data_IF_536693484477
#
_entry.id   IF_536693484477
#
_cell.length_a   1.000
_cell.length_b   1.000
_cell.length_c   1.000
_cell.angle_alpha   90.00
_cell.angle_beta   90.00
_cell.angle_gamma   90.00
#
_symmetry.space_group_name_H-M   'P 1'
#
loop_
_entity.id
_entity.type
_entity.pdbx_description
1 polymer ?
#
# COMPACT_ATOMS: atom_id res chain seq x y z
N UNK A 1 -4.15 -23.47 -7.24
CA UNK A 1 -3.33 -23.59 -7.85
C UNK A 1 -2.81 -23.66 -8.94
N UNK A 2 -3.89 -23.85 -9.61
CA UNK A 2 -3.45 -24.63 -10.93
C UNK A 2 -3.86 -23.40 -11.83
N UNK A 3 -3.94 -21.77 -11.43
CA UNK A 3 -4.21 -20.30 -12.56
C UNK A 3 -2.45 -20.62 -13.03
N UNK A 4 -1.38 -20.32 -11.73
CA UNK A 4 -0.61 -20.39 -11.63
C UNK A 4 0.80 -21.36 -11.04
N UNK A 5 1.19 -22.18 -12.16
CA UNK A 5 2.24 -23.12 -12.05
C UNK A 5 2.79 -23.09 -11.66
N UNK A 6 3.81 -21.89 -11.75
CA UNK A 6 5.28 -21.43 -11.85
C UNK A 6 5.40 -21.08 -10.03
N UNK A 7 4.54 -20.83 -9.55
CA UNK A 7 4.48 -20.18 -7.94
C UNK A 7 4.82 -20.90 -7.72
N UNK A 8 6.66 -20.70 -6.66
CA UNK A 8 7.08 -21.81 -5.50
C UNK A 8 6.62 -21.01 -4.71
N UNK A 9 6.13 -19.47 -4.08
CA UNK A 9 5.96 -19.37 -2.88
C UNK A 9 4.98 -18.22 -2.67
N UNK A 10 3.57 -17.53 -2.02
CA UNK A 10 3.20 -16.66 -1.87
C UNK A 10 3.54 -15.95 -0.55
N UNK A 11 3.57 -15.05 -0.51
CA UNK A 11 4.05 -14.25 0.48
C UNK A 11 2.55 -13.44 0.45
N UNK A 12 1.88 -13.73 1.61
CA UNK A 12 0.82 -13.09 2.41
C UNK A 12 1.25 -11.98 3.46
N UNK A 13 0.83 -11.10 3.54
CA UNK A 13 1.23 -10.27 4.17
C UNK A 13 -0.12 -9.73 5.02
N UNK A 14 0.25 -9.78 6.82
CA UNK A 14 -0.43 -9.25 7.68
C UNK A 14 -0.81 -8.09 8.46
N UNK A 15 -1.62 -7.42 8.41
CA UNK A 15 -1.67 -6.19 9.57
C UNK A 15 -1.15 -6.73 10.85
N UNK A 16 -0.40 -6.61 11.44
CA UNK A 16 -0.05 -7.15 12.82
C UNK A 16 -0.33 -6.13 14.37
N UNK A 17 -0.73 -4.69 13.71
CA UNK A 17 -1.07 -3.75 14.67
C UNK A 17 -1.98 -4.33 15.80
N UNK A 18 -1.33 -3.79 16.97
CA UNK A 18 -2.15 -4.28 18.15
C UNK A 18 -2.21 -5.71 18.32
N UNK A 19 -3.59 -6.22 18.29
CA UNK A 19 -4.04 -7.68 18.74
C UNK A 19 -3.59 -8.77 16.98
N UNK A 20 -2.80 -8.22 16.04
CA UNK A 20 -2.40 -9.13 14.98
C UNK A 20 -1.89 -10.06 15.67
N UNK A 21 -0.94 -10.09 15.97
CA UNK A 21 0.12 -11.22 16.81
C UNK A 21 -0.83 -12.63 16.85
N UNK A 22 -1.88 -12.68 17.68
CA UNK A 22 -2.73 -13.95 17.55
C UNK A 22 -2.76 -14.64 16.36
N UNK A 23 -3.18 -13.59 15.04
CA UNK A 23 -3.69 -14.11 13.71
C UNK A 23 -2.39 -14.42 13.10
N UNK A 24 -1.25 -13.66 13.15
CA UNK A 24 -0.32 -14.13 12.46
C UNK A 24 0.24 -15.10 12.91
N UNK A 25 0.62 -15.55 14.18
CA UNK A 25 0.88 -16.41 14.53
C UNK A 25 0.13 -18.09 14.31
N UNK A 26 -1.08 -17.85 14.12
CA UNK A 26 -2.24 -19.08 14.04
C UNK A 26 -2.25 -19.43 12.31
N UNK A 27 -1.52 -18.14 11.49
CA UNK A 27 -1.41 -18.21 9.90
C UNK A 27 -0.20 -19.38 9.77
N UNK A 28 0.63 -18.91 10.04
CA UNK A 28 2.27 -19.24 10.22
C UNK A 28 1.99 -21.05 10.80
N UNK A 29 1.34 -21.37 11.70
CA UNK A 29 1.21 -22.61 12.49
C UNK A 29 0.34 -23.19 11.32
N UNK A 30 -0.63 -22.57 11.00
CA UNK A 30 -1.65 -23.98 9.79
C UNK A 30 -0.84 -23.97 8.39
N UNK A 31 0.42 -22.98 8.11
CA UNK A 31 0.69 -22.82 7.11
C UNK A 31 2.23 -24.14 7.25
N UNK A 32 2.27 -24.31 8.32
CA UNK A 32 3.27 -25.32 8.44
C UNK A 32 3.20 -26.45 8.81
N UNK A 33 2.01 -26.55 9.25
CA UNK A 33 1.45 -28.02 9.61
C UNK A 33 0.18 -28.64 8.17
N UNK A 34 0.16 -27.68 7.75
CA UNK A 34 0.20 -28.13 6.46
C UNK A 34 0.40 -28.42 5.11
N UNK A 35 1.76 -27.90 5.44
CA UNK A 35 2.76 -27.21 4.28
C UNK A 35 2.59 -27.12 2.91
N UNK A 36 1.19 -25.86 3.52
CA UNK A 36 1.32 -25.12 2.49
C UNK A 36 2.48 -23.57 1.95
N UNK A 37 2.54 -23.78 0.48
CA UNK A 37 3.57 -23.05 -0.03
C UNK A 37 3.44 -21.22 -0.11
N UNK A 38 2.85 -20.93 1.79
CA UNK A 38 2.63 -19.71 1.90
C UNK A 38 3.84 -19.26 3.12
N UNK A 39 4.30 -17.78 2.31
CA UNK A 39 5.19 -17.16 3.51
C UNK A 39 4.15 -16.10 4.11
N UNK A 40 3.93 -16.35 5.33
CA UNK A 40 3.38 -15.46 5.96
C UNK A 40 4.51 -13.95 6.77
N UNK A 41 4.01 -12.76 6.23
CA UNK A 41 4.81 -11.83 6.96
C UNK A 41 4.10 -10.68 7.83
N UNK A 42 4.30 -10.30 9.14
CA UNK A 42 4.07 -9.60 9.36
C UNK A 42 4.11 -8.33 9.40
N UNK A 43 3.36 -7.09 9.54
CA UNK A 43 3.68 -5.74 9.14
C UNK A 43 2.93 -5.28 10.06
N UNK A 44 3.54 -4.18 10.76
CA UNK A 44 2.95 -3.62 11.88
C UNK A 44 3.20 -1.93 11.15
N UNK A 45 1.96 -1.70 10.87
CA UNK A 45 1.40 -0.54 10.41
C UNK A 45 2.16 1.03 11.35
N UNK A 46 2.08 0.86 13.07
CA UNK A 46 2.63 1.90 13.76
C UNK A 46 4.12 2.03 13.96
N UNK A 47 5.05 1.06 13.14
CA UNK A 47 6.35 0.77 13.11
C UNK A 47 6.72 2.37 12.47
N UNK A 48 7.93 2.75 12.95
CA UNK A 48 8.77 4.08 12.15
C UNK A 48 8.65 3.67 11.09
N UNK A 49 8.66 4.41 10.21
CA UNK A 49 8.70 4.78 8.44
C UNK A 49 10.18 4.18 8.23
N UNK A 50 10.85 3.59 7.42
CA UNK A 50 12.02 3.37 6.78
C UNK A 50 12.15 4.82 6.14
N UNK A 51 11.74 5.42 5.48
CA UNK A 51 11.97 6.42 4.64
C UNK A 51 11.36 7.94 5.38
N UNK A 52 12.18 8.78 5.53
CA UNK A 52 12.25 9.86 6.52
C UNK A 52 11.15 10.97 5.85
N UNK A 53 10.30 10.58 4.76
CA UNK A 53 9.49 11.73 4.01
C UNK A 53 7.73 11.22 4.55
N UNK A 54 7.54 10.13 5.17
CA UNK A 54 6.35 9.47 6.14
C UNK A 54 6.74 9.02 7.77
N UNK A 55 5.49 9.22 7.73
CA UNK A 55 5.55 9.54 9.81
C UNK A 55 5.49 8.15 10.59
N UNK A 56 4.87 7.59 9.54
CA UNK A 56 5.13 5.68 9.92
C UNK A 56 4.95 4.92 8.90
N UNK A 57 5.21 3.52 9.08
CA UNK A 57 4.83 2.83 8.21
C UNK A 57 3.59 2.63 7.30
N UNK A 58 2.51 2.48 8.12
CA UNK A 58 1.84 2.59 7.43
C UNK A 58 0.82 3.97 6.87
N UNK A 59 1.67 4.98 6.79
CA UNK A 59 1.48 6.20 5.72
C UNK A 59 2.31 5.38 4.55
N UNK A 60 3.52 5.18 4.80
CA UNK A 60 4.86 4.78 3.59
C UNK A 60 3.88 3.96 2.73
N UNK A 61 3.25 2.55 3.33
CA UNK A 61 2.54 1.48 2.93
C UNK A 61 1.60 2.07 1.89
N UNK A 62 0.52 3.20 2.39
CA UNK A 62 -0.30 4.33 1.44
C UNK A 62 0.35 4.91 0.25
N UNK A 63 1.69 5.09 0.37
CA UNK A 63 2.13 6.30 -0.18
C UNK A 63 3.07 5.30 -1.36
N UNK A 64 3.54 3.66 -1.21
CA UNK A 64 4.65 3.50 -1.79
C UNK A 64 2.93 2.75 -3.43
N UNK A 65 1.59 2.35 -2.95
CA UNK A 65 0.75 2.18 -3.63
C UNK A 65 0.10 3.47 -4.33
N UNK A 66 0.71 4.28 -3.87
CA UNK A 66 -0.25 5.94 -4.71
C UNK A 66 1.26 5.80 -6.37
N UNK A 67 2.00 5.56 -5.81
CA UNK A 67 3.19 5.96 -6.40
C UNK A 67 3.18 4.63 -7.82
N UNK A 68 3.03 3.90 -7.69
CA UNK A 68 3.17 2.60 -8.11
C UNK A 68 1.77 2.85 -9.19
N UNK A 69 0.44 3.51 -8.69
CA UNK A 69 -0.33 3.87 -9.77
C UNK A 69 -0.19 5.01 -10.34
N UNK A 70 0.23 6.04 -10.06
CA UNK A 70 1.40 7.16 -10.40
C UNK A 70 1.86 6.91 -11.95
N UNK A 71 3.03 6.06 -11.38
CA UNK A 71 3.74 5.53 -12.35
C UNK A 71 2.85 4.36 -14.02
N UNK A 72 2.23 3.67 -12.77
CA UNK A 72 1.15 2.87 -14.44
C UNK A 72 0.37 3.79 -15.17
N UNK A 73 -0.33 4.98 -14.96
CA UNK A 73 -0.56 6.25 -15.66
C UNK A 73 0.06 6.93 -16.22
N UNK A 74 1.33 6.85 -15.98
CA UNK A 74 2.66 7.43 -16.95
C UNK A 74 3.29 7.26 -18.12
N UNK A 75 3.12 5.64 -17.11
CA UNK A 75 3.95 4.72 -18.69
C UNK A 75 2.56 4.71 -19.62
N UNK A 76 1.32 4.25 -19.41
CA UNK A 76 0.28 4.37 -20.32
C UNK A 76 -0.12 5.48 -20.87
N UNK A 77 0.23 6.78 -20.57
CA UNK A 77 -0.11 7.78 -21.35
C UNK A 77 1.27 7.55 -22.73
N UNK A 78 2.44 7.04 -21.68
CA UNK A 78 3.89 7.31 -22.88
C UNK A 78 3.38 5.76 -23.79
N UNK A 79 2.20 4.73 -23.73
CA UNK A 79 2.29 3.82 -24.82
C UNK A 79 2.95 2.52 -24.54
N UNK A 80 3.40 2.22 -22.95
CA UNK A 80 4.40 1.43 -22.61
C UNK A 80 3.44 0.26 -21.98
N UNK A 81 2.01 0.77 -21.81
CA UNK A 81 1.02 -0.32 -21.18
C UNK A 81 1.40 -0.49 -20.02
N UNK A 82 -0.12 -0.98 -19.57
CA UNK A 82 -0.16 -1.15 -17.97
C UNK A 82 1.01 -1.85 -17.01
N UNK A 83 1.25 -1.38 -16.26
CA UNK A 83 2.34 -1.73 -14.83
C UNK A 83 1.35 -2.91 -14.45
N UNK A 84 -0.06 -2.17 -13.36
CA UNK A 84 -0.84 -2.95 -12.82
C UNK A 84 -2.15 -2.83 -13.31
N UNK A 85 -2.88 -3.82 -13.22
CA UNK A 85 -4.62 -3.51 -13.71
C UNK A 85 -5.07 -4.22 -12.57
N UNK A 86 -6.40 -3.07 -12.23
CA UNK A 86 -7.00 -3.54 -10.88
C UNK A 86 -8.34 -3.61 -11.37
N UNK A 87 -9.41 -4.50 -10.82
CA UNK A 87 -10.59 -4.63 -11.04
C UNK A 87 -11.65 -3.65 -11.23
N UNK A 88 -12.18 -3.50 -11.93
CA UNK A 88 -13.12 -2.15 -11.59
C UNK A 88 -14.20 -2.40 -10.56
N UNK A 89 -13.62 -2.23 -9.25
CA UNK A 89 -15.19 -1.97 -8.11
C UNK A 89 -14.76 -0.65 -7.66
N UNK A 90 -16.10 -0.34 -7.31
CA UNK A 90 -16.52 1.39 -7.36
C UNK A 90 -16.12 1.14 -5.51
N UNK A 91 -16.27 -0.05 -5.10
CA UNK A 91 -15.81 0.14 -3.36
C UNK A 91 -14.11 0.95 -2.83
N UNK A 92 -13.15 -0.21 -3.77
CA UNK A 92 -11.90 -0.15 -3.78
C UNK A 92 -11.77 1.70 -4.64
N UNK A 93 -12.20 1.79 -5.67
CA UNK A 93 -12.05 2.96 -6.03
C UNK A 93 -12.42 4.05 -4.82
N UNK A 94 -13.79 4.25 -4.66
CA UNK A 94 -14.08 4.74 -3.03
C UNK A 94 -12.97 4.63 -2.33
N UNK A 95 -12.38 3.68 -1.83
CA UNK A 95 -11.27 3.60 -0.56
C UNK A 95 -10.27 4.32 -0.82
N UNK A 96 -9.69 4.01 -2.05
CA UNK A 96 -8.47 4.85 -2.79
C UNK A 96 -8.81 6.06 -2.52
N UNK A 97 -9.87 6.75 -3.24
CA UNK A 97 -9.82 8.37 -3.51
C UNK A 97 -9.94 8.94 -2.29
N UNK A 98 -10.96 8.55 -1.07
CA UNK A 98 -11.40 9.34 0.21
C UNK A 98 -10.30 9.63 0.81
N UNK A 99 -9.16 8.74 1.29
CA UNK A 99 -8.34 8.83 2.44
C UNK A 99 -7.15 9.91 2.05
N UNK A 100 -7.14 10.40 3.02
CA UNK A 100 -6.61 11.69 2.87
C UNK A 100 -5.18 12.11 3.66
N UNK A 101 -4.31 12.69 2.79
CA UNK A 101 -2.53 13.14 3.37
C UNK A 101 -2.85 14.04 3.63
N UNK A 102 -1.87 14.61 5.48
CA UNK A 102 -1.46 15.39 6.25
C UNK A 102 -0.46 15.86 6.25
N UNK A 103 0.03 16.98 6.45
CA UNK A 103 1.48 17.17 6.72
C UNK A 103 1.48 17.13 8.05
N UNK A 104 2.49 16.61 9.02
CA UNK A 104 3.10 16.82 10.51
C UNK A 104 3.53 18.24 10.98
N UNK A 105 3.91 18.70 12.09
CA UNK A 105 4.60 19.82 12.23
C UNK A 105 5.99 19.83 11.98
N UNK A 106 6.49 18.38 11.69
CA UNK A 106 8.26 17.66 11.65
C UNK A 106 7.96 17.68 10.02
N UNK A 107 7.41 18.27 9.37
CA UNK A 107 7.59 18.36 7.78
C UNK A 107 6.95 17.12 6.81
N UNK A 108 6.62 15.99 7.49
CA UNK A 108 6.57 14.34 7.22
C UNK A 108 5.09 14.20 6.80
N UNK A 109 4.93 13.47 5.70
CA UNK A 109 3.69 13.14 5.38
C UNK A 109 3.08 11.77 6.42
N UNK A 110 2.01 12.02 6.91
CA UNK A 110 0.59 10.97 7.55
C UNK A 110 -0.64 10.83 6.86
N UNK A 111 -0.93 10.03 7.15
CA UNK A 111 -2.27 9.39 6.49
C UNK A 111 -3.04 9.59 7.47
N UNK A 112 -4.37 10.12 6.61
CA UNK A 112 -5.78 10.22 7.86
C UNK A 112 -5.74 8.91 8.70
N UNK A 113 -6.22 9.06 9.87
CA UNK A 113 -6.56 8.23 10.81
C UNK A 113 -7.75 7.47 10.26
N UNK A 114 -8.48 6.35 10.74
CA UNK A 114 -9.53 5.38 10.64
C UNK A 114 -10.74 6.49 11.26
N UNK A 115 -10.19 6.72 12.38
CA UNK A 115 -11.09 7.57 13.58
C UNK A 115 -11.75 9.32 12.81
N UNK A 116 -10.48 9.78 12.16
CA UNK A 116 -10.64 11.37 11.53
C UNK A 116 -11.89 10.79 9.96
N UNK A 117 -11.66 9.23 9.73
CA UNK A 117 -12.18 9.26 8.42
C UNK A 117 -13.65 9.23 8.88
N UNK A 118 -14.08 8.57 10.14
CA UNK A 118 -14.57 8.28 10.68
C UNK A 118 -15.85 9.43 11.05
N UNK A 119 -15.38 10.81 10.96
CA UNK A 119 -15.52 11.93 11.75
C UNK A 119 -16.20 12.26 10.55
N UNK A 120 -16.27 12.03 9.03
CA UNK A 120 -16.18 12.84 7.92
C UNK A 120 -17.18 11.87 7.64
N UNK A 121 -17.99 10.76 8.29
CA UNK A 121 -18.91 10.16 7.87
C UNK A 121 -18.35 8.69 6.88
N UNK A 122 -17.26 8.36 6.93
CA UNK A 122 -16.00 7.73 5.67
C UNK A 122 -16.07 5.71 6.16
N UNK A 123 -16.15 5.13 5.67
CA UNK A 123 -16.14 4.05 6.27
C UNK A 123 -14.29 3.41 6.52
N UNK A 124 -14.38 2.29 7.32
CA UNK A 124 -12.90 1.72 7.09
C UNK A 124 -12.38 1.55 5.70
N UNK A 125 -11.54 1.52 5.32
CA UNK A 125 -10.69 1.20 3.64
C UNK A 125 -10.21 -0.03 3.52
N UNK A 126 -11.28 -1.08 4.02
CA UNK A 126 -10.40 -2.53 4.04
C UNK A 126 -10.02 -2.77 3.24
N UNK A 127 -10.34 -2.95 1.73
CA UNK A 127 -10.13 -2.95 0.99
C UNK A 127 -8.71 -2.93 0.06
N UNK A 128 -8.42 -1.37 0.24
CA UNK A 128 -7.54 -0.40 -0.16
C UNK A 128 -6.16 -0.73 0.49
N UNK A 129 -6.38 -0.51 2.43
CA UNK A 129 -5.50 -1.62 3.48
C UNK A 129 -5.02 -2.68 3.20
N UNK A 130 -5.58 -3.39 2.61
CA UNK A 130 -5.12 -4.69 1.90
C UNK A 130 -4.29 -4.69 0.58
N UNK A 131 -5.27 -4.29 -0.60
CA UNK A 131 -4.49 -3.62 -1.76
C UNK A 131 -2.82 -2.98 -1.35
N UNK A 132 -3.10 -2.02 -0.58
CA UNK A 132 -1.36 -1.53 -0.05
C UNK A 132 -0.63 -2.11 0.59
N UNK A 133 -1.29 -3.09 1.63
CA UNK A 133 0.01 -3.89 2.24
C UNK A 133 0.68 -5.30 1.46
N UNK A 134 -0.55 -5.88 -0.10
CA UNK A 134 -0.22 -6.53 -1.04
C UNK A 134 1.32 -5.72 -1.85
N UNK A 135 1.13 -4.69 -1.87
CA UNK A 135 2.48 -3.51 -3.03
C UNK A 135 3.24 -3.66 -1.89
N UNK A 136 3.16 -3.26 -0.06
CA UNK A 136 4.45 -3.21 0.23
C UNK A 136 5.37 -3.73 0.39
N UNK A 137 6.50 -3.20 -0.82
CA UNK A 137 8.06 -3.76 -0.44
C UNK A 137 8.83 -2.79 0.41
N UNK A 138 9.91 -3.45 1.36
CA UNK A 138 10.84 -2.91 1.87
C UNK A 138 11.76 -1.72 1.21
N UNK A 139 11.12 -1.17 0.84
CA UNK A 139 11.65 0.30 -0.55
C UNK A 139 12.61 1.04 -0.10
N UNK A 140 13.75 1.38 0.24
CA UNK A 140 14.37 2.14 0.66
C UNK A 140 14.20 3.36 -0.51
N UNK A 141 13.43 4.71 -0.17
CA UNK A 141 12.91 5.77 -1.50
C UNK A 141 14.35 5.64 -2.16
N UNK A 142 14.28 6.05 -3.17
CA UNK A 142 15.01 6.82 -4.06
C UNK A 142 14.47 8.38 -4.06
N UNK A 143 15.22 9.20 -3.74
CA UNK A 143 14.57 10.85 -3.88
C UNK A 143 13.82 10.81 -5.47
N UNK A 144 13.04 11.43 -5.36
CA UNK A 144 12.27 11.73 -6.40
C UNK A 144 12.97 13.20 -6.61
N UNK A 145 13.06 13.14 -7.69
CA UNK A 145 13.67 14.46 -8.22
C UNK A 145 12.44 15.34 -8.54
N UNK A 146 12.35 16.52 -7.48
CA UNK A 146 11.30 17.45 -7.50
C UNK A 146 10.74 18.11 -8.95
N UNK A 147 12.28 18.40 -9.96
CA UNK A 147 12.20 18.78 -11.12
C UNK A 147 11.18 17.35 -12.23
N UNK A 148 11.54 15.95 -11.99
CA UNK A 148 10.60 15.31 -12.70
C UNK A 148 9.13 15.13 -11.88
N UNK A 149 9.01 15.66 -11.08
CA UNK A 149 7.75 15.67 -10.48
C UNK A 149 6.87 17.10 -10.81
N UNK A 150 7.66 18.08 -11.08
CA UNK A 150 7.13 19.02 -11.72
C UNK A 150 6.91 19.28 -12.67
N UNK A 151 7.76 18.28 -13.87
CA UNK A 151 7.63 18.16 -15.58
C UNK A 151 6.37 17.49 -15.69
N UNK A 152 6.08 16.30 -14.86
CA UNK A 152 5.08 15.54 -14.46
C UNK A 152 3.52 15.84 -14.50
N UNK A 153 3.72 17.15 -13.85
CA UNK A 153 2.07 17.84 -13.52
C UNK A 153 1.88 18.79 -15.10
N UNK A 154 3.33 19.40 -15.30
CA UNK A 154 2.94 20.07 -16.50
C UNK A 154 2.65 19.71 -17.76
N UNK A 155 3.18 18.37 -18.24
CA UNK A 155 2.38 17.88 -18.81
C UNK A 155 1.39 17.46 -19.02
N UNK A 156 0.44 17.23 -17.42
CA UNK A 156 -0.57 16.72 -17.47
C UNK A 156 -1.68 18.37 -17.21
N UNK A 157 -1.14 19.28 -17.43
CA UNK A 157 -1.73 20.50 -17.69
C UNK A 157 -2.42 21.70 -16.43
N UNK A 158 -1.54 20.79 -15.38
CA UNK A 158 -2.34 21.11 -13.96
C UNK A 158 -0.81 21.74 -13.22
#
# INVERSE_FOLDING_TARGET
MKKYPNLKKIRIKVDDTGVGGGVTDRLKEIVSDEKYPFEIIPVNNGESSTDEFYDNLGTQIWGNIREVLEENMTTNLNGGGPIIELPNDSSLIKELSTRKFKMTSRGRIRLESKDDMKKRNIGSPDIADALALAFYERRTHKPVDAKSVIDTYRKLGL
#
